data_IF_369622773485
#
_entry.id   IF_369622773485
#
_cell.length_a   1.000
_cell.length_b   1.000
_cell.length_c   1.000
_cell.angle_alpha   90.00
_cell.angle_beta   90.00
_cell.angle_gamma   90.00
#
_symmetry.space_group_name_H-M   'P 1'
#
loop_
_entity.id
_entity.type
_entity.pdbx_description
1 polymer ?
#
# COMPACT_ATOMS: atom_id res chain seq x y z
N UNK A 1 10.74 11.29 1.97
CA UNK A 1 11.16 11.13 3.12
C UNK A 1 12.32 9.50 3.12
N UNK A 2 13.42 9.73 3.58
CA UNK A 2 14.22 8.28 2.91
C UNK A 2 13.98 7.32 4.29
N UNK A 3 14.43 5.86 3.31
CA UNK A 3 14.03 4.82 3.98
C UNK A 3 15.11 4.63 4.95
N UNK A 4 16.02 4.78 4.98
CA UNK A 4 17.18 5.11 6.11
C UNK A 4 16.47 5.57 7.77
N UNK A 5 16.42 6.84 7.14
CA UNK A 5 15.48 7.63 8.33
C UNK A 5 13.95 6.96 8.98
N UNK A 6 13.38 6.21 8.18
CA UNK A 6 12.06 6.00 8.39
C UNK A 6 12.37 4.47 9.21
N UNK A 7 13.77 3.77 8.89
CA UNK A 7 13.61 2.24 9.82
C UNK A 7 14.67 3.01 11.03
N UNK A 8 15.30 4.32 11.25
CA UNK A 8 15.90 5.13 12.53
C UNK A 8 14.53 5.84 13.24
N UNK A 9 13.87 5.53 12.59
CA UNK A 9 12.55 5.95 13.29
C UNK A 9 11.92 4.90 13.95
N UNK A 10 11.87 3.96 12.95
CA UNK A 10 10.90 3.17 13.72
C UNK A 10 11.94 1.98 14.39
N UNK A 11 12.95 1.91 14.64
CA UNK A 11 14.20 1.43 15.56
C UNK A 11 14.10 1.70 16.77
N UNK A 12 13.99 3.53 16.68
CA UNK A 12 13.87 4.58 18.01
C UNK A 12 12.72 4.51 18.67
N UNK A 13 11.19 4.21 18.11
CA UNK A 13 10.11 4.13 18.64
C UNK A 13 10.27 3.18 19.89
N UNK A 14 10.35 1.61 19.24
CA UNK A 14 10.42 0.25 20.36
C UNK A 14 11.96 0.48 20.73
N UNK A 15 11.80 0.97 22.19
CA UNK A 15 13.44 0.41 22.76
C UNK A 15 13.60 -1.00 22.83
N UNK A 16 13.12 -1.41 22.64
CA UNK A 16 13.32 -2.93 22.77
C UNK A 16 13.63 -3.53 20.77
N UNK A 17 13.12 -2.81 19.99
CA UNK A 17 12.84 -2.67 18.81
C UNK A 17 14.56 -2.94 17.92
N UNK A 18 15.80 -1.96 18.52
CA UNK A 18 16.77 -1.47 17.96
C UNK A 18 17.96 -2.39 18.06
N UNK A 19 17.79 -3.34 18.81
CA UNK A 19 18.97 -4.74 19.21
C UNK A 19 17.99 -5.91 18.15
N UNK A 20 16.92 -6.24 18.12
CA UNK A 20 16.41 -7.05 17.87
C UNK A 20 15.47 -7.71 16.39
N UNK A 21 15.57 -6.17 15.44
CA UNK A 21 15.22 -6.77 14.10
C UNK A 21 16.45 -5.87 12.90
N UNK A 22 17.05 -6.90 12.05
CA UNK A 22 17.18 -6.65 11.15
C UNK A 22 16.79 -5.32 10.56
N UNK A 23 17.39 -4.73 9.24
CA UNK A 23 17.48 -3.72 8.49
C UNK A 23 16.19 -4.21 7.64
N UNK A 24 16.75 -5.55 7.19
CA UNK A 24 15.39 -6.37 5.85
C UNK A 24 14.07 -6.81 6.60
N UNK A 25 13.68 -6.86 8.19
CA UNK A 25 13.19 -7.17 8.97
C UNK A 25 12.24 -5.65 8.82
N UNK A 26 12.60 -4.79 9.25
CA UNK A 26 12.07 -3.47 9.22
C UNK A 26 11.79 -2.83 7.67
N UNK A 27 12.52 -3.46 6.78
CA UNK A 27 11.85 -3.40 5.81
C UNK A 27 10.33 -4.47 5.09
N UNK A 28 10.85 -5.19 5.93
CA UNK A 28 9.67 -6.18 5.29
C UNK A 28 8.22 -5.32 6.60
N UNK A 29 8.53 -4.96 7.50
CA UNK A 29 6.76 -3.81 8.33
C UNK A 29 6.85 -2.48 7.79
N UNK A 30 7.85 -2.14 6.48
CA UNK A 30 7.47 -0.76 6.18
C UNK A 30 6.87 -1.56 4.95
N UNK A 31 7.05 -2.45 4.46
CA UNK A 31 6.14 -2.84 3.02
C UNK A 31 4.87 -3.69 3.27
N UNK A 32 4.54 -3.97 4.82
CA UNK A 32 3.01 -4.19 5.32
C UNK A 32 2.23 -3.28 5.82
N UNK A 33 3.72 -2.19 6.23
CA UNK A 33 2.49 -0.66 6.09
C UNK A 33 2.34 0.12 5.20
N UNK A 34 2.92 0.15 4.01
CA UNK A 34 2.83 0.52 2.18
C UNK A 34 1.51 0.20 1.83
N UNK A 35 1.29 -1.58 2.05
CA UNK A 35 0.24 -2.12 1.52
C UNK A 35 -0.81 -1.67 1.60
N UNK A 36 -1.04 -1.82 3.83
CA UNK A 36 -2.21 -1.58 3.76
C UNK A 36 -2.83 -0.22 3.92
N UNK A 37 -1.75 0.74 3.53
CA UNK A 37 -2.31 2.24 3.15
C UNK A 37 -2.23 2.65 1.81
N UNK A 38 -1.98 1.91 0.77
CA UNK A 38 -2.48 1.44 -0.62
C UNK A 38 -3.96 0.99 -0.45
N UNK A 39 -3.94 0.39 0.15
CA UNK A 39 -5.35 -0.41 -0.17
C UNK A 39 -6.59 0.28 0.46
N UNK A 40 -6.21 1.60 1.85
CA UNK A 40 -6.89 2.40 2.20
C UNK A 40 -7.26 3.35 1.04
N UNK A 41 -6.51 3.67 0.45
CA UNK A 41 -6.44 5.00 -0.41
C UNK A 41 -6.61 4.70 -1.40
N UNK A 42 -6.42 3.52 -2.21
CA UNK A 42 -7.37 2.72 -3.29
C UNK A 42 -9.23 2.40 -2.89
N UNK A 43 -9.39 2.21 -1.50
CA UNK A 43 -10.67 2.18 -1.41
C UNK A 43 -11.09 3.27 -1.06
N UNK A 44 -10.84 4.35 -0.63
CA UNK A 44 -11.10 6.07 -0.68
C UNK A 44 -10.90 6.41 -1.88
N UNK A 45 -10.87 6.08 -2.90
CA UNK A 45 -10.71 6.31 -4.37
C UNK A 45 -9.73 7.68 -4.68
N UNK A 46 -8.38 7.38 -3.93
CA UNK A 46 -7.75 8.52 -3.91
C UNK A 46 -7.08 8.57 -5.34
N UNK A 47 -6.83 9.96 -6.37
CA UNK A 47 -6.27 10.31 -7.53
C UNK A 47 -4.95 9.41 -7.69
N UNK A 48 -4.04 9.65 -6.53
CA UNK A 48 -2.52 9.58 -6.16
C UNK A 48 -2.32 8.04 -6.43
N UNK A 49 -3.49 7.09 -6.32
CA UNK A 49 -2.84 5.63 -6.73
C UNK A 49 -3.44 5.12 -8.11
N UNK A 50 -3.49 6.29 -8.76
CA UNK A 50 -4.64 5.49 -10.36
C UNK A 50 -3.01 5.43 -11.34
N UNK A 51 -3.24 4.48 -12.17
CA UNK A 51 -2.34 4.38 -13.14
C UNK A 51 -3.68 4.28 -14.01
N UNK A 52 -2.88 4.20 -15.35
CA UNK A 52 -3.79 3.83 -16.78
C UNK A 52 -2.57 2.89 -17.96
N UNK A 53 -3.48 2.24 -18.14
CA UNK A 53 -2.86 1.24 -18.98
C UNK A 53 -3.68 0.85 -20.46
N UNK A 54 -3.37 0.39 -21.75
CA UNK A 54 -3.92 0.04 -22.43
C UNK A 54 -4.06 -1.91 -22.50
N UNK A 55 -5.47 -2.19 -22.22
CA UNK A 55 -5.24 -3.44 -22.15
C UNK A 55 -5.98 -3.85 -23.69
N UNK A 56 -5.80 -5.60 -23.95
CA UNK A 56 -6.17 -6.13 -24.71
C UNK A 56 -6.80 -7.41 -24.50
N UNK A 57 -7.54 -7.79 -25.48
CA UNK A 57 -8.38 -9.28 -25.08
C UNK A 57 -7.52 -10.33 -24.60
N UNK A 58 -8.12 -10.73 -23.22
CA UNK A 58 -7.33 -12.28 -22.88
C UNK A 58 -5.86 -11.61 -22.20
N UNK A 59 -5.73 -10.54 -21.94
CA UNK A 59 -4.23 -9.72 -21.03
C UNK A 59 -4.54 -10.06 -19.78
N UNK A 60 -3.02 -9.94 -18.66
CA UNK A 60 -2.94 -10.20 -17.57
C UNK A 60 -2.89 -8.79 -17.18
N UNK A 61 -3.65 -8.53 -16.14
CA UNK A 61 -3.81 -7.30 -14.98
C UNK A 61 -2.35 -7.58 -14.38
N UNK A 62 -1.44 -5.65 -14.41
CA UNK A 62 -0.27 -5.83 -13.62
C UNK A 62 -0.30 -6.23 -12.36
N UNK A 63 1.14 -6.87 -11.92
CA UNK A 63 1.04 -7.18 -10.61
C UNK A 63 0.55 -6.29 -9.43
N UNK A 64 0.22 -5.39 -9.94
CA UNK A 64 0.38 -3.78 -8.46
C UNK A 64 -1.22 -3.95 -8.91
N UNK A 65 -2.19 -4.27 -9.48
CA UNK A 65 -3.60 -4.04 -8.95
C UNK A 65 -4.59 -4.50 -8.33
N UNK A 66 -4.94 -3.56 -7.40
CA UNK A 66 -5.97 -3.35 -6.74
C UNK A 66 -7.26 -3.85 -7.10
N UNK A 67 -8.28 -2.79 -7.82
CA UNK A 67 -9.44 -2.09 -8.22
C UNK A 67 -9.72 -1.38 -9.21
N UNK A 68 -10.31 -1.73 -10.02
CA UNK A 68 -10.63 -0.83 -11.51
C UNK A 68 -11.60 0.25 -10.68
N UNK A 69 -10.75 1.56 -11.63
CA UNK A 69 -11.17 2.72 -11.21
C UNK A 69 -12.10 2.73 -12.62
N UNK A 70 -13.75 2.64 -12.03
CA UNK A 70 -14.66 3.14 -12.78
C UNK A 70 -14.85 1.35 -13.37
N UNK A 71 -16.14 1.70 -14.16
CA UNK A 71 -17.08 0.46 -14.41
C UNK A 71 -16.44 0.72 -15.97
N UNK A 72 -16.21 -1.14 -16.64
CA UNK A 72 -15.47 -1.46 -17.71
C UNK A 72 -16.15 -2.50 -18.64
N UNK A 73 -16.61 -2.47 -19.98
CA UNK A 73 -17.65 -4.21 -20.12
C UNK A 73 -15.85 -5.33 -20.20
N UNK A 74 -15.42 -6.00 -19.10
CA UNK A 74 -14.29 -6.72 -19.00
C UNK A 74 -15.36 -7.74 -17.83
N UNK A 75 -14.66 -8.74 -17.96
CA UNK A 75 -14.60 -9.78 -16.75
C UNK A 75 -13.32 -10.37 -16.76
N UNK A 76 -13.09 -9.25 -14.64
CA UNK A 76 -11.36 -9.83 -14.60
C UNK A 76 -11.92 -11.50 -13.41
N UNK A 77 -10.80 -12.47 -13.88
CA UNK A 77 -10.97 -13.98 -13.70
C UNK A 77 -9.31 -14.15 -13.29
N UNK A 78 -9.38 -14.11 -12.03
CA UNK A 78 -7.85 -14.32 -11.60
C UNK A 78 -7.16 -13.47 -11.65
N UNK A 79 -5.86 -13.22 -12.42
CA UNK A 79 -4.86 -12.26 -12.84
C UNK A 79 -5.26 -11.96 -14.44
N UNK A 80 -6.23 -12.81 -14.91
CA UNK A 80 -6.80 -12.58 -16.61
C UNK A 80 -8.00 -11.26 -16.70
N UNK A 81 -7.87 -10.61 -18.21
CA UNK A 81 -8.90 -9.83 -18.37
C UNK A 81 -9.43 -10.88 -19.56
N UNK A 82 -10.77 -10.71 -19.65
CA UNK A 82 -11.32 -10.50 -20.84
C UNK A 82 -12.45 -9.99 -21.43
N UNK A 83 -12.30 -9.21 -22.64
CA UNK A 83 -13.70 -8.23 -22.79
C UNK A 83 -14.90 -8.87 -23.05
N UNK A 84 -15.78 -8.44 -22.43
CA UNK A 84 -17.51 -8.42 -22.68
C UNK A 84 -18.20 -7.97 -24.30
N UNK A 85 -17.89 -6.98 -24.60
CA UNK A 85 -18.17 -6.61 -25.84
C UNK A 85 -16.91 -7.25 -27.16
N UNK A 86 -17.53 -7.74 -28.30
CA UNK A 86 -16.71 -8.36 -29.17
C UNK A 86 -16.38 -7.13 -30.21
N UNK A 87 -16.72 -6.00 -30.15
CA UNK A 87 -16.21 -4.69 -30.84
C UNK A 87 -15.42 -4.05 -30.44
N UNK A 88 -14.51 -4.54 -28.91
CA UNK A 88 -13.79 -3.87 -28.86
C UNK A 88 -12.46 -4.42 -28.86
N UNK A 89 -11.53 -4.07 -29.33
CA UNK A 89 -10.08 -4.68 -29.52
C UNK A 89 -9.24 -4.21 -28.47
N UNK A 90 -9.16 -3.04 -28.27
CA UNK A 90 -8.55 -2.35 -26.89
C UNK A 90 -8.97 -0.96 -25.79
N UNK A 91 -9.01 -1.56 -24.77
CA UNK A 91 -9.52 -1.07 -23.92
C UNK A 91 -8.41 0.05 -23.05
N UNK A 92 -8.33 1.56 -22.94
CA UNK A 92 -7.96 2.24 -21.65
C UNK A 92 -8.47 1.88 -20.77
N UNK A 93 -7.46 1.21 -20.18
CA UNK A 93 -8.23 0.78 -18.24
C UNK A 93 -7.26 2.18 -17.46
N UNK A 94 -8.22 2.12 -16.02
CA UNK A 94 -7.32 2.67 -15.13
C UNK A 94 -7.86 1.91 -13.94
N UNK A 95 -6.63 1.77 -13.13
CA UNK A 95 -7.13 1.45 -11.99
C UNK A 95 -6.46 1.64 -10.96
N UNK A 96 -6.51 1.32 -9.49
CA UNK A 96 -5.97 2.15 -8.38
C UNK A 96 -4.95 0.90 -8.39
N UNK A 97 -3.44 1.18 -8.45
CA UNK A 97 -2.22 0.68 -8.36
C UNK A 97 -1.62 0.45 -6.90
N UNK A 98 -1.09 -0.53 -6.23
CA UNK A 98 -0.25 -0.57 -5.08
C UNK A 98 1.21 0.45 -5.50
N UNK A 99 2.08 1.78 -4.04
CA UNK A 99 3.11 1.58 -4.70
C UNK A 99 4.51 0.19 -4.38
N UNK A 100 5.52 0.57 -5.55
CA UNK A 100 6.53 0.02 -5.36
C UNK A 100 7.23 -0.97 -3.99
N UNK A 101 7.61 -1.96 -3.57
CA UNK A 101 8.29 -2.39 -2.07
C UNK A 101 9.26 -1.35 -2.30
N UNK A 102 9.50 -1.41 -0.96
CA UNK A 102 10.88 -0.84 -0.44
C UNK A 102 11.98 -2.21 -0.89
N UNK A 103 12.99 -1.98 -1.00
CA UNK A 103 14.07 -3.10 -1.31
C UNK A 103 15.16 -2.91 -0.99
N UNK A 104 15.51 -1.39 -0.65
CA UNK A 104 16.88 -1.32 0.25
C UNK A 104 16.88 0.14 1.09
N UNK A 105 17.77 0.42 1.83
CA UNK A 105 17.87 1.81 2.63
C UNK A 105 18.14 2.69 2.05
N UNK A 106 18.61 2.87 0.86
CA UNK A 106 18.85 3.66 0.44
C UNK A 106 18.13 5.02 -0.39
N UNK A 107 17.20 4.26 -0.93
CA UNK A 107 15.82 4.60 -1.52
C UNK A 107 15.02 5.73 -0.88
N UNK A 108 13.80 6.44 -1.38
CA UNK A 108 12.90 7.36 -0.68
C UNK A 108 11.26 6.58 -0.43
N UNK A 109 10.85 6.90 1.01
CA UNK A 109 9.86 6.25 0.61
C UNK A 109 8.64 6.40 -0.22
N UNK A 110 7.45 5.77 -0.84
CA UNK A 110 6.95 5.70 -2.06
C UNK A 110 5.85 6.78 -2.02
N UNK A 111 5.47 7.41 -0.66
CA UNK A 111 4.26 7.96 -1.31
C UNK A 111 4.66 9.62 -1.35
N UNK A 112 4.47 10.36 -2.35
CA UNK A 112 4.63 11.52 -2.53
C UNK A 112 4.27 12.90 -1.06
N UNK A 113 3.40 12.53 -0.30
CA UNK A 113 2.87 13.10 0.69
C UNK A 113 3.62 12.78 1.98
N UNK A 114 4.44 13.53 2.53
CA UNK A 114 5.33 13.77 3.84
C UNK A 114 4.66 12.59 5.14
N UNK A 115 3.39 13.20 4.72
CA UNK A 115 2.03 12.45 5.83
C UNK A 115 1.73 11.07 5.75
N UNK A 116 1.53 10.64 5.31
CA UNK A 116 1.41 9.64 4.55
C UNK A 116 2.86 8.32 4.71
N UNK A 117 3.81 8.95 4.34
CA UNK A 117 5.53 8.73 4.60
C UNK A 117 4.95 8.39 6.91
N UNK A 118 4.67 9.59 7.09
CA UNK A 118 4.69 9.17 8.46
C UNK A 118 3.95 8.37 8.99
N UNK A 119 2.94 8.08 8.70
CA UNK A 119 1.88 7.39 8.94
C UNK A 119 2.38 5.69 8.69
N UNK A 120 2.72 5.73 7.54
CA UNK A 120 3.08 4.63 7.26
C UNK A 120 4.37 4.17 8.16
N UNK A 121 5.46 5.02 8.34
CA UNK A 121 6.35 4.31 9.25
C UNK A 121 5.56 4.31 11.03
N UNK A 122 4.65 4.75 11.64
CA UNK A 122 4.26 4.72 12.70
C UNK A 122 2.93 2.68 12.79
N UNK A 123 2.68 2.69 11.59
CA UNK A 123 1.94 1.53 11.34
C UNK A 123 2.97 0.67 11.29
N UNK A 124 3.92 0.47 10.79
CA UNK A 124 5.27 -0.05 10.53
C UNK A 124 5.81 -0.52 11.97
N UNK A 125 5.92 0.69 12.77
CA UNK A 125 6.34 0.19 14.38
C UNK A 125 5.91 -0.69 15.27
N UNK A 126 3.89 -0.40 14.96
CA UNK A 126 2.77 -1.18 15.21
C UNK A 126 3.13 -2.51 15.09
N UNK A 127 3.40 -2.83 13.65
CA UNK A 127 3.37 -4.16 13.66
C UNK A 127 4.69 -4.62 13.93
N UNK A 128 5.88 -3.95 14.07
CA UNK A 128 7.20 -5.10 14.63
C UNK A 128 6.69 -5.09 16.36
N UNK A 129 5.94 -4.18 16.70
CA UNK A 129 5.60 -4.24 18.33
C UNK A 129 4.76 -5.11 18.48
N UNK A 130 3.75 -5.55 17.54
CA UNK A 130 2.56 -6.62 17.07
C UNK A 130 3.20 -7.61 17.52
N UNK A 131 4.63 -8.31 16.86
CA UNK A 131 5.03 -9.18 16.06
C UNK A 131 5.91 -9.87 17.45
N UNK A 132 6.00 -9.00 18.40
CA UNK A 132 6.58 -9.05 19.66
C UNK A 132 5.69 -9.49 20.98
N UNK A 133 4.47 -8.53 20.86
CA UNK A 133 3.21 -9.36 21.82
C UNK A 133 2.13 -10.41 20.89
N UNK A 134 2.38 -11.61 21.18
CA UNK A 134 1.70 -11.95 20.75
C UNK A 134 0.14 -12.21 20.56
N UNK A 135 -0.44 -10.66 20.99
CA UNK A 135 -2.19 -10.09 21.75
C UNK A 135 -3.00 -9.41 20.40
N UNK A 136 -3.38 -10.11 19.46
CA UNK A 136 -4.32 -10.15 18.14
C UNK A 136 -5.33 -9.01 18.35
N UNK A 137 -5.17 -8.31 19.76
CA UNK A 137 -6.62 -7.85 20.28
C UNK A 137 -6.61 -5.95 20.13
N UNK A 138 -5.22 -5.90 19.71
CA UNK A 138 -4.56 -4.32 19.12
C UNK A 138 -4.85 -4.11 17.86
N UNK A 139 -4.72 -4.78 16.75
CA UNK A 139 -4.75 -4.88 15.21
C UNK A 139 -6.29 -4.31 15.02
N UNK A 140 -7.20 -4.07 15.77
CA UNK A 140 -8.72 -3.71 15.48
C UNK A 140 -9.18 -2.20 15.58
N UNK A 141 -8.36 -1.79 17.01
CA UNK A 141 -8.71 -0.81 17.45
C UNK A 141 -7.33 0.39 16.49
N UNK A 142 -6.65 -0.34 16.08
CA UNK A 142 -5.26 0.61 14.99
C UNK A 142 -6.05 0.53 13.59
N UNK A 143 -6.68 -0.59 13.33
CA UNK A 143 -7.37 -0.36 11.91
C UNK A 143 -8.41 0.83 12.20
N UNK A 144 -9.16 1.09 13.11
CA UNK A 144 -9.90 1.91 12.89
C UNK A 144 -9.13 3.17 13.11
N UNK A 145 -8.39 3.48 13.91
CA UNK A 145 -7.77 4.88 14.02
C UNK A 145 -6.61 5.22 12.65
N UNK A 146 -6.32 4.05 12.13
CA UNK A 146 -5.29 4.53 10.61
C UNK A 146 -6.89 4.85 9.53
N UNK A 147 -7.90 4.11 9.47
CA UNK A 147 -9.03 4.66 8.70
C UNK A 147 -9.66 6.14 9.14
N UNK A 148 -9.53 6.41 10.62
CA UNK A 148 -9.71 7.73 11.15
C UNK A 148 -8.76 8.84 10.44
N UNK A 149 -7.79 8.35 10.74
CA UNK A 149 -6.06 9.60 10.00
C UNK A 149 -6.45 9.91 8.25
N UNK A 150 -6.20 8.07 8.05
CA UNK A 150 -6.63 8.72 5.89
C UNK A 150 -7.69 9.04 5.89
N UNK A 151 -9.40 9.22 6.84
CA UNK A 151 -10.57 10.13 6.42
C UNK A 151 -9.81 11.88 6.41
N UNK A 152 -9.31 11.86 7.89
CA UNK A 152 -9.00 13.20 7.80
C UNK A 152 -8.11 13.68 6.80
N UNK A 153 -7.46 12.80 6.69
CA UNK A 153 -6.11 13.78 5.37
C UNK A 153 -6.50 13.20 4.01
N UNK A 154 -7.88 12.80 4.01
CA UNK A 154 -7.98 12.88 2.65
C UNK A 154 -9.20 13.86 2.39
N UNK A 155 -9.90 14.58 3.11
CA UNK A 155 -10.99 15.51 3.36
C UNK A 155 -10.60 17.17 3.06
N UNK A 156 -9.37 17.06 3.08
CA UNK A 156 -8.52 18.93 2.37
C UNK A 156 -8.41 18.84 1.32
#
# INVERSE_FOLDING_TARGET
MQVEKAIARLKAAGHDISDEYSTEDCIGFLNTAVQEICHQLATGKSPQMVKEITLHDSESLPPDYIISCGNYPIKVTGQSVTFTDPDIDTLRFRYFATKPQIVDATGDMPFVHEVLNDITVRLATLFALNQNEYDVSQDKALLDEVRQAVAQGMGG
#
